data_IF_973330513101
#
_entry.id   IF_973330513101
#
_cell.length_a   1.000
_cell.length_b   1.000
_cell.length_c   1.000
_cell.angle_alpha   90.00
_cell.angle_beta   90.00
_cell.angle_gamma   90.00
#
_symmetry.space_group_name_H-M   'P 1'
#
loop_
_entity.id
_entity.type
_entity.pdbx_description
1 polymer ?
#
# COMPACT_ATOMS: atom_id res chain seq x y z
N UNK A 1 -9.46 21.89 -16.29
CA UNK A 1 -9.47 19.94 -16.69
C UNK A 1 -8.38 19.57 -15.59
N UNK A 2 -9.12 18.78 -15.25
CA UNK A 2 -7.67 17.80 -13.90
C UNK A 2 -7.40 16.20 -15.26
N UNK A 3 -6.45 15.77 -15.34
CA UNK A 3 -6.23 14.67 -16.25
C UNK A 3 -5.42 13.70 -14.87
N UNK A 4 -6.28 13.14 -14.53
CA UNK A 4 -5.62 11.67 -13.22
C UNK A 4 -5.93 10.61 -14.01
N UNK A 5 -4.72 10.22 -14.89
CA UNK A 5 -4.92 8.64 -15.35
C UNK A 5 -3.64 7.37 -14.64
N UNK A 6 -3.32 8.19 -13.43
CA UNK A 6 -2.42 7.25 -12.84
C UNK A 6 -0.96 7.22 -13.21
N UNK A 7 -0.36 6.42 -13.12
CA UNK A 7 1.61 6.13 -13.39
C UNK A 7 1.73 5.12 -13.80
N UNK A 8 3.03 4.67 -14.91
CA UNK A 8 3.36 3.59 -15.25
C UNK A 8 4.43 3.72 -14.92
N UNK A 9 5.32 2.27 -14.42
CA UNK A 9 6.13 1.92 -14.21
C UNK A 9 7.27 2.24 -15.88
N UNK A 10 8.57 2.77 -14.67
CA UNK A 10 9.49 2.78 -16.28
C UNK A 10 10.59 1.68 -15.99
N UNK A 11 10.22 0.85 -16.62
CA UNK A 11 10.86 -0.37 -17.07
C UNK A 11 11.81 -0.72 -18.01
N UNK A 12 11.84 0.50 -19.38
CA UNK A 12 12.20 0.21 -20.67
C UNK A 12 13.80 -0.47 -20.29
N UNK A 13 14.11 -0.12 -19.33
CA UNK A 13 15.92 -0.57 -19.03
C UNK A 13 15.90 -2.06 -18.46
N UNK A 14 14.70 -2.15 -18.13
CA UNK A 14 14.71 -3.76 -17.41
C UNK A 14 14.22 -4.35 -18.46
N UNK A 15 13.42 -3.96 -19.05
CA UNK A 15 13.06 -5.22 -20.61
C UNK A 15 14.26 -5.28 -21.45
N UNK A 16 14.88 -4.07 -21.83
CA UNK A 16 16.00 -3.93 -22.67
C UNK A 16 17.49 -4.65 -22.18
N UNK A 17 17.16 -5.25 -21.25
CA UNK A 17 18.39 -6.07 -20.23
C UNK A 17 17.56 -7.46 -20.17
N UNK A 18 16.56 -7.74 -20.39
CA UNK A 18 16.11 -9.29 -20.73
C UNK A 18 14.98 -9.70 -19.35
N UNK A 19 15.30 -8.58 -18.63
CA UNK A 19 14.61 -8.60 -17.39
C UNK A 19 12.92 -9.08 -17.64
N UNK A 20 12.47 -10.11 -16.68
CA UNK A 20 10.91 -10.42 -16.22
C UNK A 20 10.14 -8.86 -15.94
N UNK A 21 9.47 -8.77 -16.49
CA UNK A 21 8.63 -7.79 -16.28
C UNK A 21 6.91 -8.15 -16.59
N UNK A 22 5.99 -8.37 -15.74
CA UNK A 22 4.45 -8.37 -15.19
C UNK A 22 3.71 -7.90 -15.98
N UNK A 23 2.46 -7.94 -16.23
CA UNK A 23 1.19 -7.79 -17.09
C UNK A 23 0.94 -6.35 -16.87
N UNK A 24 1.37 -5.89 -15.51
CA UNK A 24 0.79 -4.44 -15.58
C UNK A 24 1.88 -3.40 -15.63
N UNK A 25 3.39 -3.70 -16.20
CA UNK A 25 4.57 -3.08 -16.83
C UNK A 25 5.69 -2.84 -15.51
N UNK A 26 4.96 -3.84 -14.14
CA UNK A 26 6.48 -3.93 -12.91
C UNK A 26 7.77 -4.76 -13.19
N UNK A 27 8.88 -4.46 -13.06
CA UNK A 27 9.45 -5.55 -12.75
C UNK A 27 9.36 -6.38 -11.72
N UNK A 28 9.36 -7.70 -12.15
CA UNK A 28 9.20 -8.79 -11.11
C UNK A 28 10.28 -9.21 -10.23
N UNK A 29 9.93 -9.08 -9.05
CA UNK A 29 10.72 -9.81 -8.22
C UNK A 29 10.59 -10.94 -7.40
N UNK A 30 11.40 -11.52 -6.82
CA UNK A 30 11.01 -12.20 -5.09
C UNK A 30 10.99 -11.85 -4.60
N UNK A 31 11.04 -12.53 -3.21
CA UNK A 31 10.86 -12.21 -2.02
C UNK A 31 11.63 -11.40 -1.04
N UNK A 32 12.96 -11.61 -2.17
CA UNK A 32 13.98 -10.75 -1.38
C UNK A 32 14.51 -9.83 -1.87
N UNK A 33 13.65 -9.38 -3.20
CA UNK A 33 13.75 -8.29 -4.15
C UNK A 33 14.79 -8.57 -5.04
N UNK A 34 15.31 -9.65 -5.57
CA UNK A 34 16.07 -9.95 -6.81
C UNK A 34 15.00 -10.66 -8.03
N UNK A 35 15.60 -9.54 -9.02
CA UNK A 35 15.10 -9.78 -10.46
C UNK A 35 14.99 -11.52 -10.84
N UNK A 36 14.52 -11.33 -12.39
CA UNK A 36 15.05 -12.66 -12.84
C UNK A 36 16.41 -12.89 -13.20
N UNK A 37 17.51 -12.13 -12.84
CA UNK A 37 18.84 -12.20 -13.21
C UNK A 37 19.13 -12.08 -11.14
N UNK A 38 20.36 -13.07 -10.80
CA UNK A 38 20.60 -13.15 -9.78
C UNK A 38 21.45 -12.25 -8.97
N UNK A 39 22.08 -11.48 -9.88
CA UNK A 39 22.66 -9.94 -9.62
C UNK A 39 22.49 -8.89 -9.73
N UNK A 40 20.94 -8.92 -9.95
CA UNK A 40 20.44 -7.43 -10.33
C UNK A 40 18.88 -7.71 -9.22
N UNK A 41 18.98 -6.83 -8.38
CA UNK A 41 17.94 -6.43 -7.54
C UNK A 41 17.34 -5.11 -8.02
N UNK A 42 15.74 -4.84 -7.95
CA UNK A 42 15.07 -4.38 -8.15
C UNK A 42 13.75 -3.19 -6.81
N UNK A 43 13.55 -2.58 -6.92
CA UNK A 43 12.66 -1.69 -5.73
C UNK A 43 11.74 -0.92 -6.09
N UNK A 44 11.27 0.05 -5.54
CA UNK A 44 10.51 1.01 -5.32
C UNK A 44 8.96 1.29 -6.61
N UNK A 45 8.85 2.12 -6.90
CA UNK A 45 7.68 1.94 -7.84
C UNK A 45 7.50 1.26 -9.54
N UNK A 46 8.64 0.85 -9.61
CA UNK A 46 9.07 0.35 -11.25
C UNK A 46 8.77 -1.36 -10.80
N UNK A 47 8.34 -1.72 -9.31
CA UNK A 47 8.49 -3.29 -9.38
C UNK A 47 7.40 -3.85 -9.14
N UNK A 48 7.07 -5.07 -9.17
CA UNK A 48 5.70 -6.00 -9.13
C UNK A 48 5.63 -5.98 -7.48
N UNK A 49 4.86 -6.02 -6.45
CA UNK A 49 4.66 -6.21 -5.15
C UNK A 49 3.80 -7.24 -4.80
N UNK A 50 3.72 -8.19 -4.11
CA UNK A 50 2.67 -8.64 -3.17
C UNK A 50 1.69 -8.30 -2.66
N UNK A 51 0.72 -7.90 -2.44
CA UNK A 51 -0.33 -7.76 -1.25
C UNK A 51 0.13 -8.01 -0.41
N UNK A 52 0.01 -7.52 0.89
CA UNK A 52 0.27 -8.02 2.19
C UNK A 52 -1.18 -9.71 2.92
N UNK A 53 -2.20 -9.13 2.38
CA UNK A 53 -3.47 -9.81 3.01
C UNK A 53 -3.50 -10.82 2.02
N UNK A 54 -4.17 -10.48 0.54
CA UNK A 54 -4.85 -11.88 -0.19
C UNK A 54 -3.08 -12.31 -1.28
N UNK A 55 -2.06 -11.78 -0.55
CA UNK A 55 -0.81 -12.64 -1.93
C UNK A 55 -0.93 -12.10 -2.68
N UNK A 56 -1.94 -11.62 -3.68
CA UNK A 56 -1.80 -11.26 -5.18
C UNK A 56 -0.58 -10.37 -5.12
N UNK A 57 -0.30 -10.47 -6.58
CA UNK A 57 0.64 -9.47 -7.42
C UNK A 57 -0.33 -7.81 -7.61
N UNK A 58 0.44 -6.91 -7.34
CA UNK A 58 0.57 -5.43 -7.83
C UNK A 58 1.29 -4.07 -7.79
N UNK A 59 0.93 -3.36 -7.42
CA UNK A 59 2.11 -2.35 -8.29
C UNK A 59 1.77 -0.98 -7.03
N UNK A 60 2.76 -1.40 -6.11
CA UNK A 60 2.22 0.58 -4.80
C UNK A 60 3.08 1.09 -5.59
N UNK A 61 3.38 2.42 -5.93
CA UNK A 61 4.09 3.37 -6.15
C UNK A 61 4.17 4.58 -4.97
N UNK A 62 4.34 3.90 -3.78
CA UNK A 62 4.55 4.82 -2.24
C UNK A 62 6.10 4.82 -1.85
N UNK A 63 6.28 5.68 -1.57
CA UNK A 63 7.62 5.99 -0.85
C UNK A 63 7.89 5.18 0.81
N UNK A 64 7.18 4.69 1.54
CA UNK A 64 6.98 3.65 2.56
C UNK A 64 7.29 2.68 2.18
N UNK A 65 7.26 1.57 1.40
CA UNK A 65 7.60 0.73 1.17
C UNK A 65 9.00 0.69 0.20
N UNK A 66 9.03 1.59 -0.58
CA UNK A 66 10.41 1.94 -1.16
C UNK A 66 11.20 2.53 -0.35
N UNK A 67 10.97 2.72 0.60
CA UNK A 67 12.39 3.05 1.88
C UNK A 67 12.54 1.72 2.51
N UNK A 68 11.66 1.18 3.10
CA UNK A 68 11.61 -0.47 3.43
C UNK A 68 12.53 -1.45 2.66
N UNK A 69 12.10 -1.20 1.10
CA UNK A 69 13.07 -1.81 -0.11
C UNK A 69 13.96 -2.12 0.06
N UNK A 70 14.38 -0.90 -0.10
CA UNK A 70 16.15 -0.03 0.23
C UNK A 70 16.67 -0.60 1.41
N UNK A 71 15.93 -1.07 2.30
CA UNK A 71 17.22 -1.11 3.59
C UNK A 71 17.37 -2.57 3.70
N UNK A 72 16.07 -3.17 3.02
CA UNK A 72 16.03 -4.65 2.74
C UNK A 72 17.31 -5.60 1.31
N UNK A 73 17.37 -4.55 0.84
CA UNK A 73 17.86 -5.06 -0.47
C UNK A 73 19.29 -5.29 0.32
N UNK A 74 19.92 -3.51 0.68
CA UNK A 74 21.20 -3.81 1.12
C UNK A 74 21.76 -4.73 2.09
N UNK A 75 20.74 -5.37 2.81
CA UNK A 75 20.70 -6.31 3.95
C UNK A 75 20.80 -7.53 3.33
N UNK A 76 20.28 -7.52 1.92
CA UNK A 76 20.09 -8.74 1.44
C UNK A 76 21.91 -9.03 0.69
N UNK A 77 22.17 -8.27 -0.13
CA UNK A 77 23.74 -7.62 -0.75
C UNK A 77 24.31 -8.04 -0.01
N UNK A 78 24.30 -8.04 1.19
CA UNK A 78 25.26 -8.74 2.11
C UNK A 78 24.66 -10.04 3.40
N UNK A 79 24.10 -10.33 2.63
CA UNK A 79 23.70 -11.89 2.79
C UNK A 79 22.94 -12.12 3.85
N UNK A 80 21.82 -11.11 4.73
CA UNK A 80 21.29 -11.70 5.49
C UNK A 80 19.50 -12.21 5.40
N UNK A 81 19.62 -12.18 3.95
CA UNK A 81 18.43 -12.98 3.70
C UNK A 81 16.99 -12.01 4.27
N UNK A 82 16.66 -11.45 4.34
CA UNK A 82 15.65 -10.13 4.49
C UNK A 82 14.38 -10.94 3.86
N UNK A 83 13.13 -11.31 3.78
CA UNK A 83 12.25 -11.07 3.17
C UNK A 83 11.28 -9.89 3.29
N UNK A 84 10.78 -9.15 1.76
CA UNK A 84 9.87 -8.18 1.75
C UNK A 84 8.43 -8.89 1.91
N UNK A 85 7.86 -9.05 2.48
CA UNK A 85 6.60 -9.35 3.35
C UNK A 85 5.45 -9.05 2.62
N UNK A 86 6.22 -8.12 1.43
CA UNK A 86 4.67 -7.21 0.67
C UNK A 86 4.39 -6.01 1.51
N UNK A 87 2.58 -5.34 1.04
CA UNK A 87 2.55 -4.17 1.47
C UNK A 87 0.99 -3.59 1.68
N UNK A 88 0.76 -3.41 2.81
CA UNK A 88 -1.21 -2.99 2.70
C UNK A 88 -1.34 -1.25 1.60
N UNK A 89 -0.67 -0.54 0.83
CA UNK A 89 -0.55 0.23 0.26
C UNK A 89 -1.06 1.23 1.01
N UNK A 90 -0.51 1.72 2.73
CA UNK A 90 -0.73 2.53 3.45
C UNK A 90 -0.13 4.06 2.95
N UNK A 91 -1.49 4.62 2.52
CA UNK A 91 -1.37 6.01 2.02
C UNK A 91 -2.21 7.23 2.56
N UNK A 92 -1.68 8.49 2.71
CA UNK A 92 -2.05 9.56 3.54
C UNK A 92 -2.12 10.98 2.45
N UNK A 93 -2.71 11.82 2.26
CA UNK A 93 -3.01 12.66 1.39
C UNK A 93 -4.07 13.81 2.55
N UNK A 94 -3.36 15.11 2.10
CA UNK A 94 -4.34 16.71 2.32
C UNK A 94 -4.80 16.93 0.66
N UNK A 95 -5.87 17.63 1.22
CA UNK A 95 -6.98 18.43 0.28
C UNK A 95 -7.56 19.23 0.80
N UNK A 96 -6.47 20.11 0.79
CA UNK A 96 -7.12 21.95 1.67
C UNK A 96 -6.91 21.10 3.19
N UNK A 97 -8.29 21.45 3.75
CA UNK A 97 -8.67 21.33 5.13
C UNK A 97 -8.47 19.72 5.58
N UNK A 98 -8.95 19.24 4.77
CA UNK A 98 -9.47 17.31 4.38
C UNK A 98 -7.75 16.89 4.49
N UNK A 99 -7.71 15.80 5.50
CA UNK A 99 -6.98 14.83 5.33
C UNK A 99 -7.64 13.45 4.83
N UNK A 100 -7.31 12.89 4.23
CA UNK A 100 -7.89 11.24 3.52
C UNK A 100 -6.63 10.63 3.83
N UNK A 101 -7.10 9.57 4.26
CA UNK A 101 -6.17 7.98 4.61
C UNK A 101 -6.27 6.81 4.32
N UNK A 102 -6.01 6.39 3.63
CA UNK A 102 -6.26 4.49 3.02
C UNK A 102 -5.64 3.59 3.79
N UNK A 103 -5.42 2.24 4.06
CA UNK A 103 -4.73 1.12 4.46
C UNK A 103 -5.40 -0.04 3.69
N UNK A 104 -4.94 -1.19 3.26
CA UNK A 104 -5.37 -2.11 2.74
C UNK A 104 -6.52 -1.73 1.39
N UNK A 105 -7.34 -2.65 1.77
CA UNK A 105 -8.45 -3.14 0.76
C UNK A 105 -9.81 -2.40 1.26
N UNK A 106 -10.27 -1.28 -0.17
CA UNK A 106 -11.18 -0.82 -0.11
C UNK A 106 -12.12 -1.77 -0.66
N UNK A 107 -13.71 -1.57 -0.56
CA UNK A 107 -15.31 -2.59 -0.71
C UNK A 107 -14.76 -2.75 -2.29
N UNK A 108 -14.69 -1.64 -2.91
CA UNK A 108 -14.39 -1.66 -4.63
C UNK A 108 -13.19 -2.66 -4.72
N UNK A 109 -12.25 -2.55 -4.59
CA UNK A 109 -10.99 -4.25 -4.69
C UNK A 109 -11.61 -4.97 -4.24
N UNK A 110 -12.05 -5.39 -2.96
CA UNK A 110 -12.64 -6.41 -2.19
C UNK A 110 -13.91 -7.35 -3.19
N UNK A 111 -14.68 -6.46 -4.05
CA UNK A 111 -15.79 -6.51 -4.89
C UNK A 111 -15.27 -7.68 -5.93
N UNK A 112 -14.09 -6.56 -6.66
CA UNK A 112 -13.49 -7.00 -7.59
C UNK A 112 -12.21 -8.71 -7.43
N UNK A 113 -12.05 -8.27 -6.66
CA UNK A 113 -11.25 -10.06 -5.84
C UNK A 113 -12.36 -11.27 -5.70
N UNK A 114 -13.57 -10.68 -5.56
CA UNK A 114 -14.59 -11.59 -4.81
C UNK A 114 -14.71 -12.19 -3.59
N UNK A 115 -13.92 -11.06 -3.33
CA UNK A 115 -13.87 -11.66 -1.25
C UNK A 115 -15.25 -11.41 -0.99
N UNK A 116 -16.34 -12.12 0.18
CA UNK A 116 -16.81 -11.76 1.35
C UNK A 116 -16.01 -10.74 2.12
N UNK A 117 -17.13 -9.67 2.27
CA UNK A 117 -16.19 -8.83 3.60
C UNK A 117 -17.82 -8.19 4.16
N UNK A 118 -17.82 -7.53 5.81
CA UNK A 118 -18.67 -6.53 5.80
C UNK A 118 -17.93 -5.34 6.11
N UNK A 119 -18.85 -4.19 6.27
CA UNK A 119 -18.07 -3.21 6.62
C UNK A 119 -19.04 -2.64 7.83
N UNK A 120 -17.85 -1.75 8.39
CA UNK A 120 -18.46 -0.61 9.59
C UNK A 120 -18.01 0.71 9.64
N UNK A 121 -18.80 1.79 10.04
CA UNK A 121 -18.44 3.49 10.11
C UNK A 121 -18.83 3.73 10.93
N UNK A 122 -18.06 4.39 11.55
CA UNK A 122 -17.73 5.09 12.51
C UNK A 122 -17.50 6.53 13.07
N UNK A 123 -18.07 7.27 13.26
CA UNK A 123 -17.17 8.54 13.50
C UNK A 123 -16.48 8.93 14.77
N UNK A 124 -15.75 8.89 15.07
CA UNK A 124 -14.68 9.14 16.46
C UNK A 124 -14.36 10.42 16.58
N UNK A 125 -14.03 11.64 17.63
CA UNK A 125 -13.32 12.44 17.77
C UNK A 125 -11.90 12.15 17.50
N UNK A 126 -11.03 12.84 17.09
CA UNK A 126 -9.30 12.96 16.78
C UNK A 126 -8.58 12.66 17.98
N UNK A 127 -9.34 13.19 19.24
CA UNK A 127 -8.47 13.06 20.58
C UNK A 127 -9.17 12.99 21.75
N UNK A 128 -9.47 13.34 22.61
CA UNK A 128 -10.42 13.59 23.73
C UNK A 128 -10.98 15.45 23.72
N UNK A 129 -12.44 15.01 23.72
CA UNK A 129 -12.85 16.32 23.49
C UNK A 129 -12.89 17.47 24.48
N UNK A 130 -12.35 16.77 25.92
CA UNK A 130 -12.07 18.10 26.51
C UNK A 130 -10.97 18.90 25.84
N UNK A 131 -10.05 18.30 25.29
CA UNK A 131 -8.82 18.87 24.84
C UNK A 131 -9.43 20.24 23.73
N UNK A 132 -8.44 21.52 23.56
CA UNK A 132 -9.23 22.13 22.15
C UNK A 132 -8.76 21.46 21.33
N UNK A 133 -9.44 21.71 20.02
CA UNK A 133 -9.35 22.01 18.43
C UNK A 133 -9.89 19.95 18.49
N UNK A 134 -10.55 19.49 19.26
CA UNK A 134 -11.27 18.12 18.97
C UNK A 134 -12.12 17.82 17.60
N UNK A 135 -11.67 17.48 16.44
CA UNK A 135 -12.37 17.71 15.32
C UNK A 135 -12.85 15.69 14.62
N UNK A 136 -13.93 15.63 14.15
CA UNK A 136 -14.66 14.57 13.84
C UNK A 136 -13.90 14.16 12.63
N UNK A 137 -13.74 12.65 13.05
CA UNK A 137 -13.34 11.68 11.88
C UNK A 137 -14.26 10.91 11.00
N UNK A 138 -14.14 10.31 9.94
CA UNK A 138 -15.46 9.58 9.43
C UNK A 138 -14.45 8.45 9.35
N UNK A 139 -14.69 7.59 9.76
CA UNK A 139 -13.79 6.02 9.59
C UNK A 139 -14.74 4.61 9.38
N UNK A 140 -13.85 4.29 8.03
CA UNK A 140 -15.17 2.81 7.91
C UNK A 140 -14.07 2.19 7.42
N UNK A 141 -14.53 0.81 8.16
CA UNK A 141 -13.20 -0.58 8.09
C UNK A 141 -13.93 -1.45 7.38
N UNK A 142 -13.11 -2.37 6.58
CA UNK A 142 -14.08 -3.52 5.85
C UNK A 142 -13.03 -4.65 6.46
N UNK A 143 -13.96 -5.67 6.56
CA UNK A 143 -13.20 -7.10 7.82
C UNK A 143 -14.09 -8.26 7.27
N UNK A 144 -13.79 -9.36 7.67
CA UNK A 144 -13.99 -10.66 7.22
C UNK A 144 -15.52 -10.73 8.62
N UNK A 145 -16.11 -11.58 8.02
CA UNK A 145 -17.24 -11.65 9.12
C UNK A 145 -16.94 -12.61 9.66
N UNK A 146 -16.43 -13.77 9.33
CA UNK A 146 -15.94 -15.13 10.01
C UNK A 146 -14.99 -14.67 11.24
N UNK A 147 -14.24 -14.24 11.01
CA UNK A 147 -12.90 -14.55 11.89
C UNK A 147 -12.43 -13.11 12.32
N UNK A 148 -13.56 -11.94 11.72
CA UNK A 148 -12.66 -10.79 12.13
C UNK A 148 -11.35 -9.93 11.80
N UNK A 149 -10.92 -10.39 10.45
CA UNK A 149 -9.10 -10.41 9.89
C UNK A 149 -9.92 -9.14 9.24
N UNK A 150 -9.45 -7.65 9.40
CA UNK A 150 -8.86 -6.59 8.88
C UNK A 150 -8.69 -6.62 7.41
N UNK A 151 -9.20 -6.21 6.34
CA UNK A 151 -8.50 -6.42 5.14
C UNK A 151 -8.63 -4.79 4.83
N UNK A 152 -9.07 -3.92 5.55
CA UNK A 152 -8.56 -2.73 4.85
C UNK A 152 -9.18 -1.57 5.86
N UNK A 153 -9.31 -0.05 5.73
CA UNK A 153 -9.57 1.32 6.88
C UNK A 153 -9.80 2.55 5.49
N UNK A 154 -10.78 2.93 5.50
CA UNK A 154 -10.78 4.48 5.13
C UNK A 154 -10.93 5.56 5.90
N UNK A 155 -9.94 6.93 6.03
CA UNK A 155 -10.60 7.92 7.17
C UNK A 155 -10.64 8.99 6.21
N UNK A 156 -11.53 10.00 6.90
CA UNK A 156 -11.80 11.37 6.10
C UNK A 156 -11.68 12.28 7.84
N UNK A 157 -10.77 13.27 7.81
CA UNK A 157 -10.99 14.84 8.43
C UNK A 157 -10.66 15.47 8.67
N UNK A 158 -10.72 16.43 9.75
CA UNK A 158 -9.48 17.68 9.33
C UNK A 158 -8.40 17.27 10.36
N UNK A 159 -8.32 16.83 11.24
CA UNK A 159 -6.58 16.44 11.74
C UNK A 159 -6.94 15.02 12.55
N UNK A 160 -6.14 14.68 12.96
CA UNK A 160 -5.45 13.34 13.59
C UNK A 160 -6.41 12.27 12.96
N UNK A 161 -6.61 12.14 11.35
CA UNK A 161 -6.43 11.18 10.91
C UNK A 161 -5.79 9.93 10.57
N UNK A 162 -4.22 10.92 10.46
CA UNK A 162 -2.91 9.92 10.22
C UNK A 162 -2.78 9.03 11.55
N UNK A 163 -2.92 9.33 12.61
CA UNK A 163 -2.77 8.64 14.02
C UNK A 163 -3.82 7.78 13.77
N UNK A 164 -5.05 7.91 13.56
CA UNK A 164 -6.11 7.06 13.43
C UNK A 164 -5.70 5.64 12.80
N UNK A 165 -5.09 5.91 11.14
CA UNK A 165 -4.88 4.61 10.56
C UNK A 165 -3.53 4.44 10.77
N UNK A 166 -2.35 4.18 11.33
CA UNK A 166 -1.48 3.74 11.90
C UNK A 166 -1.54 2.94 12.64
#
# INVERSE_FOLDING_TARGET
TILSIGVKAESELAVNAGLLVGPRGGIVVDEYLQTSDESIYAIGDAIEVQDYIFKHQTMVPLAGPANRQGRIVADNIYGKQVPFKGTLGTAIAKVFDLTVAVTGHNEKSLRKLGVPFESVHIHPISHAGYYPGASPISLKMTFNKEDGTIYGAQAVGMDGVDKRMD
#
